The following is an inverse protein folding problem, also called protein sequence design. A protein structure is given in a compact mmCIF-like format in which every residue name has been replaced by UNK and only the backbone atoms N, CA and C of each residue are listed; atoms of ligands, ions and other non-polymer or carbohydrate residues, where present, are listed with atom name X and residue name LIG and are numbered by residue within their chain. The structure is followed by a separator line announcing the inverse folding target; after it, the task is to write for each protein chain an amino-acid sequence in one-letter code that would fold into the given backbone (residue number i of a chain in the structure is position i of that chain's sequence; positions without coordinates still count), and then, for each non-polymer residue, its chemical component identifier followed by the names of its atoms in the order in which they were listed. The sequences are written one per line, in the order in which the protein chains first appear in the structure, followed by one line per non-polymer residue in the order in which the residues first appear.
data_IF_295372613340
#
_entry.id   IF_295372613340
#
_cell.length_a   1.000
_cell.length_b   1.000
_cell.length_c   1.000
_cell.angle_alpha   90.00
_cell.angle_beta   90.00
_cell.angle_gamma   90.00
#
_symmetry.space_group_name_H-M   'P 1'
#
loop_
_entity.id
_entity.type
_entity.pdbx_description
1 polymer ?
#
# COMPACT_ATOMS: atom_id res chain seq x y z
N UNK A 1 14.79 -15.15 14.88
CA UNK A 1 15.05 -15.20 13.16
C UNK A 1 16.41 -14.71 13.14
N UNK A 2 17.39 -15.72 12.98
CA UNK A 2 19.17 -15.05 13.20
C UNK A 2 19.25 -14.54 11.60
N UNK A 3 20.06 -13.84 11.31
CA UNK A 3 20.49 -12.79 10.67
C UNK A 3 21.41 -13.57 9.29
N UNK A 4 21.57 -14.65 9.68
CA UNK A 4 22.08 -15.69 8.82
C UNK A 4 21.23 -16.38 7.86
N UNK A 5 20.53 -16.80 8.47
CA UNK A 5 18.82 -17.21 7.78
C UNK A 5 18.22 -16.70 6.76
N UNK A 6 18.35 -15.28 7.33
CA UNK A 6 17.65 -14.05 6.71
C UNK A 6 18.40 -13.36 5.11
N UNK A 7 19.26 -13.78 5.21
CA UNK A 7 20.29 -13.91 3.74
C UNK A 7 20.39 -15.07 3.01
N UNK A 8 19.90 -16.14 3.31
CA UNK A 8 19.96 -17.29 2.34
C UNK A 8 19.35 -16.38 1.14
N UNK A 9 19.07 -17.37 0.16
CA UNK A 9 19.32 -16.90 -1.41
C UNK A 9 17.58 -17.60 -1.39
N UNK A 10 17.15 -18.85 -0.87
CA UNK A 10 15.96 -19.11 -0.95
C UNK A 10 14.92 -18.16 0.10
N UNK A 11 15.41 -17.85 1.30
CA UNK A 11 14.74 -16.73 2.12
C UNK A 11 14.55 -15.64 1.61
N UNK A 12 14.90 -14.93 0.92
CA UNK A 12 15.33 -13.55 0.08
C UNK A 12 14.19 -13.63 -0.69
N UNK A 13 14.28 -14.71 -1.83
CA UNK A 13 13.44 -15.41 -2.93
C UNK A 13 12.03 -15.32 -2.27
N UNK A 14 11.74 -16.05 -0.95
CA UNK A 14 10.59 -15.56 -0.57
C UNK A 14 9.93 -14.92 -0.40
N UNK A 15 10.53 -14.07 0.10
CA UNK A 15 9.99 -12.79 0.90
C UNK A 15 9.86 -11.92 -0.42
N UNK A 16 10.80 -11.98 -1.55
CA UNK A 16 10.56 -11.02 -2.92
C UNK A 16 9.50 -11.87 -3.35
N UNK A 17 9.07 -12.85 -3.42
CA UNK A 17 7.75 -13.66 -4.27
C UNK A 17 6.51 -13.17 -2.99
N UNK A 18 6.53 -12.96 -2.02
CA UNK A 18 5.46 -12.67 -0.76
C UNK A 18 5.38 -11.66 -0.85
N UNK A 19 6.41 -10.10 -1.45
CA UNK A 19 6.14 -8.57 -1.93
C UNK A 19 5.48 -8.29 -2.87
N UNK A 20 5.72 -9.02 -3.66
CA UNK A 20 5.04 -9.12 -4.95
C UNK A 20 3.62 -9.47 -5.05
N UNK A 21 3.35 -10.42 -4.69
CA UNK A 21 2.11 -11.39 -4.52
C UNK A 21 0.90 -9.81 -3.65
N UNK A 22 1.74 -9.44 -2.70
CA UNK A 22 0.68 -8.56 -1.83
C UNK A 22 0.91 -6.80 -2.76
N UNK A 23 2.12 -6.64 -3.44
CA UNK A 23 1.99 -5.38 -4.24
C UNK A 23 0.84 -5.31 -5.44
N UNK A 24 0.86 -7.14 -5.98
CA UNK A 24 -0.50 -7.43 -7.18
C UNK A 24 -1.73 -7.34 -6.59
N UNK A 25 -2.42 -7.39 -5.16
CA UNK A 25 -3.45 -7.55 -4.39
C UNK A 25 -3.62 -5.75 -4.33
N UNK A 26 -2.76 -5.46 -4.01
CA UNK A 26 -3.06 -3.63 -3.79
C UNK A 26 -3.01 -2.79 -5.24
N UNK A 27 -2.47 -3.55 -5.91
CA UNK A 27 -2.73 -2.63 -7.34
C UNK A 27 -3.49 -3.22 -8.10
N UNK A 28 -4.20 -4.39 -7.88
CA UNK A 28 -6.52 -4.41 -8.62
C UNK A 28 -6.83 -4.50 -6.86
N UNK A 29 -6.99 -3.72 -6.32
CA UNK A 29 -7.51 -2.86 -5.32
C UNK A 29 -7.82 -1.72 -6.05
N UNK A 30 -6.42 -1.36 -5.76
CA UNK A 30 -6.23 0.49 -6.02
C UNK A 30 -6.71 0.92 -7.44
N UNK A 31 -6.74 -0.18 -8.69
CA UNK A 31 -7.13 0.06 -10.08
C UNK A 31 -8.83 -0.23 -10.36
N UNK A 32 -9.48 -0.74 -9.24
CA UNK A 32 -10.89 -0.99 -9.39
C UNK A 32 -11.26 0.48 -8.70
N UNK A 33 -10.81 1.11 -7.83
CA UNK A 33 -11.48 2.54 -7.60
C UNK A 33 -10.69 3.69 -8.07
N UNK A 34 -9.67 3.44 -8.86
CA UNK A 34 -8.80 4.41 -10.04
C UNK A 34 -9.93 5.42 -11.05
N UNK A 35 -10.65 6.02 -10.61
CA UNK A 35 -10.73 6.99 -12.19
C UNK A 35 -10.14 7.56 -12.10
N UNK A 36 -9.14 8.53 -11.08
CA UNK A 36 -8.11 9.46 -11.68
C UNK A 36 -7.35 9.62 -10.54
N UNK A 37 -6.43 9.88 -10.55
CA UNK A 37 -5.16 10.22 -9.67
C UNK A 37 -3.90 9.80 -9.83
N UNK A 38 -2.95 10.57 -8.78
CA UNK A 38 -1.52 10.08 -8.69
C UNK A 38 -1.17 8.44 -7.97
N UNK A 39 -2.00 8.32 -7.06
CA UNK A 39 -1.94 7.07 -6.43
C UNK A 39 -1.07 6.01 -6.75
N UNK A 40 -0.63 5.50 -6.35
CA UNK A 40 0.32 4.24 -7.10
C UNK A 40 1.19 3.25 -6.05
N UNK A 41 0.89 1.93 -6.51
CA UNK A 41 2.06 0.94 -5.67
C UNK A 41 3.53 0.38 -5.90
N UNK A 42 3.96 1.35 -4.89
CA UNK A 42 5.42 0.90 -4.86
C UNK A 42 6.04 -0.59 -4.35
N UNK A 43 6.89 -0.97 -4.66
CA UNK A 43 7.65 -2.04 -4.31
C UNK A 43 8.98 -1.72 -4.30
N UNK A 44 10.07 -1.36 -2.93
CA UNK A 44 11.47 -1.07 -2.17
C UNK A 44 12.00 -2.95 -1.50
N UNK A 45 13.11 -2.97 -2.72
CA UNK A 45 13.63 -4.15 -2.65
C UNK A 45 14.74 -4.01 -1.16
N UNK A 46 14.55 -4.10 -0.05
CA UNK A 46 15.89 -4.00 1.04
C UNK A 46 16.45 -5.63 0.77
N UNK A 47 17.66 -5.43 1.86
CA UNK A 47 18.43 -6.14 1.47
C UNK A 47 18.22 -7.72 2.08
N UNK A 48 16.72 -7.56 2.83
CA UNK A 48 16.43 -9.16 3.99
C UNK A 48 14.77 -8.85 3.99
N UNK A 49 14.37 -7.34 2.94
CA UNK A 49 13.01 -7.61 3.40
C UNK A 49 12.54 -6.72 1.78
N UNK A 50 11.25 -6.73 2.19
CA UNK A 50 10.28 -5.91 1.11
C UNK A 50 9.61 -4.92 1.55
N UNK A 51 9.53 -3.66 0.76
CA UNK A 51 8.04 -2.43 1.17
C UNK A 51 7.37 -2.44 0.24
N UNK A 52 6.07 -2.83 0.58
CA UNK A 52 5.12 -2.29 -0.58
C UNK A 52 4.62 -0.99 0.21
N UNK A 53 4.13 -0.05 -0.89
CA UNK A 53 3.86 1.54 -0.30
C UNK A 53 2.45 1.74 -1.16
N UNK A 54 1.71 2.60 -0.73
CA UNK A 54 0.72 3.29 -1.23
C UNK A 54 1.34 4.74 -0.95
N UNK A 55 1.68 5.18 -2.55
CA UNK A 55 2.20 6.42 -2.59
C UNK A 55 1.37 7.47 -3.22
N UNK A 56 1.14 8.25 -2.44
CA UNK A 56 0.10 9.38 -2.83
C UNK A 56 0.09 10.97 -1.54
N UNK A 57 -0.19 11.75 -2.08
CA UNK A 57 -0.10 12.89 -1.56
C UNK A 57 -1.78 13.05 -0.16
N UNK A 58 -2.43 12.12 -0.70
CA UNK A 58 -3.85 11.65 0.26
C UNK A 58 -3.70 10.39 0.78
N UNK A 59 -2.72 10.09 0.88
CA UNK A 59 -2.65 8.19 0.80
C UNK A 59 -3.28 7.82 1.85
N UNK A 60 -3.36 8.22 2.88
CA UNK A 60 -3.74 7.96 4.14
C UNK A 60 -5.46 8.39 4.02
N UNK A 61 -5.78 9.44 3.68
CA UNK A 61 -7.18 9.89 3.17
C UNK A 61 -7.54 8.21 2.25
N UNK A 62 -7.07 7.62 1.20
CA UNK A 62 -7.20 6.83 0.35
C UNK A 62 -7.57 5.22 1.29
N UNK A 63 -6.44 5.32 2.26
CA UNK A 63 -6.56 3.94 3.14
C UNK A 63 -7.47 4.06 4.19
N UNK A 64 -7.90 4.81 4.99
CA UNK A 64 -8.59 5.10 6.35
C UNK A 64 -9.60 6.08 5.86
N UNK A 65 -9.90 6.90 5.43
CA UNK A 65 -10.80 7.86 4.65
C UNK A 65 -10.60 9.36 5.47
N UNK A 66 -11.34 9.85 5.57
CA UNK A 66 -11.80 11.03 6.09
C UNK A 66 -13.07 11.47 6.64
N UNK A 67 -12.71 12.13 7.94
CA UNK A 67 -14.01 13.16 8.21
C UNK A 67 -14.59 14.11 7.43
N UNK A 68 -15.71 14.83 7.59
CA UNK A 68 -15.78 15.60 6.93
C UNK A 68 -14.59 17.15 7.99
N UNK A 69 -14.52 18.10 6.70
CA UNK A 69 -13.55 19.24 7.18
C UNK A 69 -13.68 20.42 6.17
N UNK A 70 -12.90 21.20 6.12
CA UNK A 70 -12.81 22.24 4.88
C UNK A 70 -11.38 22.36 4.62
N UNK A 71 -11.21 22.02 3.61
CA UNK A 71 -10.06 22.15 2.95
C UNK A 71 -8.76 23.33 3.04
N UNK A 72 -7.85 23.40 2.50
CA UNK A 72 -6.99 24.08 2.61
C UNK A 72 -7.59 25.36 1.75
N UNK A 73 -8.39 25.48 0.98
CA UNK A 73 -9.31 26.50 0.06
C UNK A 73 -10.32 27.03 0.43
N UNK A 74 -11.15 26.37 1.54
CA UNK A 74 -12.09 27.16 2.40
C UNK A 74 -13.49 26.14 1.69
N UNK A 75 -13.31 24.73 0.95
CA UNK A 75 -14.43 24.37 0.66
C UNK A 75 -14.65 23.30 1.46
N UNK A 76 -15.57 22.67 1.44
CA UNK A 76 -16.16 21.71 2.89
C UNK A 76 -16.14 20.63 2.01
N UNK A 77 -15.40 19.68 2.48
CA UNK A 77 -15.92 18.70 1.73
C UNK A 77 -15.83 17.13 2.70
N UNK A 78 -17.24 16.60 2.47
CA UNK A 78 -18.35 15.71 3.21
C UNK A 78 -17.14 14.35 3.12
N UNK A 79 -17.52 13.75 4.41
CA UNK A 79 -16.55 12.62 5.11
C UNK A 79 -16.95 11.26 3.87
N UNK A 80 -15.78 10.64 3.82
CA UNK A 80 -15.51 9.55 2.97
C UNK A 80 -15.14 8.53 3.35
N UNK A 81 -15.47 7.19 3.38
CA UNK A 81 -14.86 5.76 3.82
C UNK A 81 -13.59 5.49 2.91
N UNK A 82 -12.68 4.61 3.49
CA UNK A 82 -11.15 4.29 3.37
C UNK A 82 -11.17 3.31 2.43
N UNK A 83 -10.67 2.50 1.90
CA UNK A 83 -10.52 1.78 0.73
C UNK A 83 -9.95 0.82 1.43
N UNK A 84 -8.87 0.75 2.56
CA UNK A 84 -8.20 -0.19 3.27
C UNK A 84 -7.24 -1.09 1.86
N UNK A 85 -6.65 -0.36 1.10
CA UNK A 85 -5.92 -1.18 -0.06
C UNK A 85 -4.65 -2.35 0.47
N UNK A 86 -4.08 -1.44 1.33
CA UNK A 86 -2.71 -2.27 1.58
C UNK A 86 -2.99 -2.73 3.11
N UNK A 87 -4.29 -2.75 4.26
CA UNK A 87 -4.49 -3.22 4.78
C UNK A 87 -4.74 -4.94 4.32
N UNK A 88 -5.82 -4.91 3.34
CA UNK A 88 -6.47 -6.13 2.48
C UNK A 88 -5.33 -6.69 1.52
N UNK A 89 -5.06 -6.14 1.32
CA UNK A 89 -3.42 -6.89 0.62
C UNK A 89 -2.98 -7.47 1.29
N UNK A 90 -2.27 -7.30 2.47
CA UNK A 90 -1.23 -7.90 3.42
C UNK A 90 -2.31 -8.78 4.04
N UNK A 91 -3.59 -8.65 4.15
CA UNK A 91 -4.11 -10.19 4.76
C UNK A 91 -4.22 -11.11 3.63
N UNK A 92 -4.36 -11.04 2.32
CA UNK A 92 -4.72 -11.97 1.65
C UNK A 92 -3.71 -12.98 0.76
N UNK A 93 -2.38 -11.70 1.14
CA UNK A 93 -1.53 -12.78 0.61
C UNK A 93 -1.36 -14.25 0.83
#
# INVERSE_FOLDING_TARGET
MSRRLARMRSVKAAVRQRGNRIAEHARADLAAHRAEGDARIEVTHGRTDVVVSLVDVAALSIEYGRVASTNSRGRRVGPMQGLYIMTRAARGG
#
